data_IF_350497302558
#
_entry.id   IF_350497302558
#
_cell.length_a   1.000
_cell.length_b   1.000
_cell.length_c   1.000
_cell.angle_alpha   90.00
_cell.angle_beta   90.00
_cell.angle_gamma   90.00
#
_symmetry.space_group_name_H-M   'P 1'
#
loop_
_entity.id
_entity.type
_entity.pdbx_description
1 polymer ?
#
# COMPACT_ATOMS: atom_id res chain seq x y z
N UNK A 1 6.19 -6.28 27.77
CA UNK A 1 5.92 -5.68 27.05
C UNK A 1 6.17 -4.22 27.38
N UNK A 2 7.28 -3.25 26.86
CA UNK A 2 7.49 -1.90 27.11
C UNK A 2 7.27 -1.29 25.65
N UNK A 3 6.14 -0.29 25.68
CA UNK A 3 5.32 0.71 24.81
C UNK A 3 6.39 1.79 24.77
N UNK A 4 6.93 2.42 24.13
CA UNK A 4 7.38 3.39 23.66
C UNK A 4 7.00 3.91 22.75
N UNK A 5 6.97 5.77 23.06
CA UNK A 5 6.23 6.91 22.17
C UNK A 5 7.41 7.67 21.91
N UNK A 6 7.89 8.05 20.90
CA UNK A 6 9.46 8.53 20.37
C UNK A 6 8.78 9.74 19.77
N UNK A 7 9.80 10.72 19.77
CA UNK A 7 9.80 11.71 18.91
C UNK A 7 9.58 11.29 17.00
N UNK A 8 9.26 12.37 16.01
CA UNK A 8 9.55 11.52 14.78
C UNK A 8 11.20 11.73 14.84
N UNK A 9 11.81 12.34 14.97
CA UNK A 9 13.14 12.36 14.59
C UNK A 9 14.04 10.80 15.12
N UNK A 10 13.62 10.13 15.96
CA UNK A 10 14.33 9.67 17.39
C UNK A 10 13.83 8.17 16.41
N UNK A 11 12.21 8.39 16.55
CA UNK A 11 11.56 7.53 15.16
C UNK A 11 12.38 6.81 14.04
N UNK A 12 12.69 8.17 13.06
CA UNK A 12 13.15 7.77 11.76
C UNK A 12 14.90 7.47 11.46
N UNK A 13 15.22 7.81 12.99
CA UNK A 13 16.96 7.18 13.10
C UNK A 13 16.42 5.62 13.69
N UNK A 14 16.06 5.55 14.74
CA UNK A 14 15.59 4.02 14.81
C UNK A 14 14.87 3.07 13.69
N UNK A 15 14.22 3.42 13.08
CA UNK A 15 13.94 2.87 11.82
C UNK A 15 14.31 2.84 10.73
N UNK A 16 15.77 3.38 10.26
CA UNK A 16 16.26 3.54 9.49
C UNK A 16 17.61 2.42 9.66
N UNK A 17 17.99 2.50 11.43
CA UNK A 17 18.62 1.59 11.50
C UNK A 17 18.49 0.03 11.94
N UNK A 18 16.70 -0.26 11.83
CA UNK A 18 16.41 -1.14 12.56
C UNK A 18 16.63 -1.41 13.98
N UNK A 19 16.32 -0.28 14.85
CA UNK A 19 16.47 -0.64 16.50
C UNK A 19 15.31 -0.29 17.00
N UNK A 20 14.20 -1.41 16.74
CA UNK A 20 12.89 -1.86 17.16
C UNK A 20 12.54 -3.39 17.59
N UNK A 21 12.12 -3.76 18.42
CA UNK A 21 11.80 -5.38 18.43
C UNK A 21 10.59 -5.61 17.66
N UNK A 22 9.37 -4.30 17.70
CA UNK A 22 8.15 -4.36 16.74
C UNK A 22 7.59 -3.06 16.61
N UNK A 23 6.83 -1.98 15.81
CA UNK A 23 6.52 -1.04 15.03
C UNK A 23 4.98 -1.39 14.53
N UNK A 24 4.26 -0.63 15.19
CA UNK A 24 3.25 -0.60 14.17
C UNK A 24 2.96 0.46 13.06
N UNK A 25 2.65 0.44 12.09
CA UNK A 25 2.82 1.00 10.94
C UNK A 25 1.97 0.89 9.78
N UNK A 26 1.45 1.40 9.28
CA UNK A 26 0.72 1.12 8.09
C UNK A 26 0.96 0.58 6.39
N UNK A 27 0.79 -0.74 6.19
CA UNK A 27 1.32 -1.52 4.94
C UNK A 27 0.48 -0.97 3.85
N UNK A 28 1.11 -0.20 3.01
CA UNK A 28 0.59 -0.18 1.48
C UNK A 28 0.69 -1.47 0.19
N UNK A 29 -0.38 -2.72 0.28
CA UNK A 29 -0.26 -3.65 -0.68
C UNK A 29 -0.43 -2.96 -2.35
N UNK A 30 0.06 -3.85 -3.09
CA UNK A 30 -0.49 -3.26 -4.16
C UNK A 30 -1.45 -3.92 -4.99
N UNK A 31 -2.34 -3.84 -5.84
CA UNK A 31 -3.68 -4.32 -6.41
C UNK A 31 -2.94 -5.42 -7.30
N UNK A 32 -1.34 -5.06 -7.79
CA UNK A 32 -0.76 -6.08 -8.59
C UNK A 32 -0.02 -6.87 -8.08
N UNK A 33 0.63 -7.67 -8.31
CA UNK A 33 2.09 -8.05 -7.93
C UNK A 33 2.87 -7.17 -9.11
N UNK A 34 4.28 -6.88 -8.18
CA UNK A 34 5.01 -5.47 -9.14
C UNK A 34 6.36 -5.38 -8.54
N UNK A 35 7.49 -5.12 -9.41
CA UNK A 35 8.74 -5.68 -8.58
C UNK A 35 9.29 -4.95 -7.29
N UNK A 36 8.34 -4.00 -7.60
CA UNK A 36 8.59 -2.95 -6.11
C UNK A 36 8.28 -4.30 -4.72
N UNK A 37 7.74 -5.21 -5.35
CA UNK A 37 7.98 -6.67 -4.09
C UNK A 37 9.47 -6.44 -3.92
N UNK A 38 10.37 -6.87 -4.30
CA UNK A 38 11.57 -6.89 -4.26
C UNK A 38 12.37 -5.91 -2.85
N UNK A 39 12.11 -4.82 -2.93
CA UNK A 39 12.74 -3.68 -2.06
C UNK A 39 12.20 -4.25 -0.88
N UNK A 40 11.06 -4.70 -0.85
CA UNK A 40 10.39 -5.18 0.36
C UNK A 40 10.75 -6.12 1.22
N UNK A 41 11.11 -7.34 0.47
CA UNK A 41 10.23 -8.82 0.91
C UNK A 41 12.05 -9.40 -0.10
N UNK A 42 12.72 -8.93 -0.52
CA UNK A 42 13.63 -10.23 -0.98
C UNK A 42 14.83 -9.82 -0.16
N UNK A 43 15.59 -10.90 -0.12
CA UNK A 43 16.83 -10.99 0.96
C UNK A 43 17.93 -10.22 0.32
N UNK A 44 18.33 -9.78 -0.75
CA UNK A 44 19.19 -9.01 -1.63
C UNK A 44 18.88 -7.66 -1.04
N UNK A 45 17.72 -7.28 -0.66
CA UNK A 45 17.14 -5.71 -0.18
C UNK A 45 17.84 -5.84 1.33
N UNK A 46 17.85 -6.79 1.59
CA UNK A 46 18.09 -6.82 3.33
C UNK A 46 18.80 -5.36 3.99
N UNK A 47 19.49 -5.26 3.22
CA UNK A 47 19.75 -2.83 3.52
C UNK A 47 19.11 -2.23 3.40
N UNK A 48 17.49 -2.53 2.42
CA UNK A 48 16.98 -1.44 2.18
C UNK A 48 15.89 -0.62 3.47
N UNK A 49 15.74 0.26 3.40
CA UNK A 49 14.86 0.96 4.52
C UNK A 49 13.74 0.21 4.30
N UNK A 50 13.18 -0.21 3.41
CA UNK A 50 11.47 -0.65 2.86
C UNK A 50 11.16 -2.72 3.40
N UNK A 51 12.67 -3.21 3.46
CA UNK A 51 12.77 -4.39 3.91
C UNK A 51 13.03 -4.30 5.52
N UNK A 52 12.03 -3.79 6.26
CA UNK A 52 11.64 -3.74 7.72
C UNK A 52 11.68 -5.14 8.46
N UNK A 53 10.83 -6.06 7.96
CA UNK A 53 10.72 -7.49 8.26
C UNK A 53 12.29 -8.33 8.31
N UNK A 54 13.25 -7.59 7.63
CA UNK A 54 14.54 -8.30 7.66
C UNK A 54 14.69 -9.45 7.22
N UNK A 55 13.74 -9.61 5.87
CA UNK A 55 13.09 -10.81 5.50
C UNK A 55 14.50 -11.84 5.02
N UNK A 56 14.55 -13.07 4.74
CA UNK A 56 15.56 -13.99 4.31
C UNK A 56 15.27 -15.22 3.89
N UNK A 57 14.68 -15.35 2.79
CA UNK A 57 13.96 -16.76 2.90
C UNK A 57 13.75 -17.01 1.17
N UNK A 58 14.29 -18.16 0.77
CA UNK A 58 15.19 -18.41 -0.37
C UNK A 58 13.30 -18.76 -1.22
N UNK A 59 12.22 -18.95 -0.97
CA UNK A 59 10.91 -19.18 -0.94
C UNK A 59 10.26 -17.62 -2.01
N UNK A 60 10.52 -16.73 -0.62
CA UNK A 60 10.07 -15.38 -1.00
C UNK A 60 11.22 -14.57 -2.26
N UNK A 61 12.40 -14.94 -1.85
CA UNK A 61 13.41 -14.83 -2.97
C UNK A 61 12.87 -15.15 -4.48
N UNK A 62 12.95 -16.81 -4.69
CA UNK A 62 12.07 -16.68 -5.88
C UNK A 62 10.61 -16.34 -6.30
N UNK A 63 9.91 -16.26 -5.59
CA UNK A 63 8.88 -15.76 -5.96
C UNK A 63 8.41 -14.19 -5.96
N UNK A 64 9.43 -13.71 -5.48
CA UNK A 64 9.72 -12.27 -6.27
C UNK A 64 10.17 -11.82 -7.35
N UNK A 65 11.73 -13.35 -7.44
CA UNK A 65 12.15 -12.42 -8.90
C UNK A 65 11.31 -13.42 -10.31
N UNK A 66 10.45 -14.34 -9.70
CA UNK A 66 9.25 -14.83 -10.97
C UNK A 66 8.55 -13.82 -10.63
N UNK A 67 8.06 -12.83 -9.83
CA UNK A 67 6.81 -11.81 -10.05
C UNK A 67 7.75 -10.87 -11.15
N UNK A 68 8.72 -10.18 -11.03
CA UNK A 68 9.40 -9.46 -11.73
C UNK A 68 9.78 -10.06 -13.14
N UNK A 69 10.14 -11.15 -13.70
CA UNK A 69 10.45 -11.59 -14.90
C UNK A 69 9.31 -11.84 -15.45
N UNK A 70 8.18 -11.79 -15.03
CA UNK A 70 6.91 -12.08 -15.47
C UNK A 70 5.54 -11.03 -15.79
N UNK A 71 6.26 -9.53 -15.48
CA UNK A 71 5.40 -8.55 -15.49
C UNK A 71 4.47 -8.40 -16.27
N UNK A 72 4.82 -9.24 -17.61
CA UNK A 72 4.01 -9.50 -19.04
C UNK A 72 3.11 -10.11 -19.38
N UNK A 73 3.11 -11.50 -18.00
CA UNK A 73 2.15 -12.16 -18.24
C UNK A 73 1.33 -12.43 -17.26
N UNK A 74 -0.18 -11.79 -17.30
CA UNK A 74 -0.63 -11.64 -17.05
C UNK A 74 -1.58 -12.74 -16.07
N UNK A 75 -2.03 -14.47 -17.07
CA UNK A 75 -2.34 -15.50 -15.95
C UNK A 75 -1.23 -16.08 -15.05
N UNK A 76 0.06 -16.06 -15.10
CA UNK A 76 1.13 -16.46 -14.11
C UNK A 76 1.10 -15.68 -13.12
N UNK A 77 1.05 -14.22 -13.18
CA UNK A 77 1.22 -13.41 -11.96
C UNK A 77 -0.51 -13.71 -11.04
N UNK A 78 -1.51 -13.87 -11.87
CA UNK A 78 -2.78 -14.59 -10.87
C UNK A 78 -2.27 -15.38 -10.06
N UNK A 79 -1.20 -16.64 -10.35
CA UNK A 79 -0.59 -17.69 -9.45
C UNK A 79 0.29 -17.33 -8.65
N UNK A 80 0.78 -16.46 -9.03
CA UNK A 80 2.35 -16.25 -8.09
C UNK A 80 1.96 -15.05 -6.73
N UNK A 81 0.71 -13.93 -6.93
CA UNK A 81 0.84 -13.26 -6.14
C UNK A 81 -0.23 -13.88 -4.79
N UNK A 82 -1.21 -14.98 -5.24
CA UNK A 82 -1.79 -15.71 -3.84
C UNK A 82 -0.64 -16.67 -3.48
N UNK A 83 0.11 -17.35 -4.47
CA UNK A 83 1.16 -17.94 -3.87
C UNK A 83 2.48 -17.38 -2.49
N UNK A 84 2.42 -16.17 -3.46
CA UNK A 84 4.02 -15.06 -2.67
C UNK A 84 2.86 -14.63 -1.05
N UNK A 85 1.72 -14.06 -1.18
CA UNK A 85 0.62 -13.89 0.34
C UNK A 85 0.89 -15.04 0.86
N UNK A 86 0.49 -16.22 0.77
CA UNK A 86 0.42 -17.55 1.43
C UNK A 86 2.41 -17.87 2.09
N UNK A 87 2.96 -17.47 0.86
CA UNK A 87 4.85 -17.83 2.22
C UNK A 87 4.41 -16.77 2.79
N UNK A 88 4.33 -15.40 2.76
CA UNK A 88 4.47 -14.28 3.58
C UNK A 88 3.87 -14.23 5.05
N UNK A 89 2.49 -14.78 4.79
CA UNK A 89 1.45 -14.74 6.08
C UNK A 89 1.94 -15.94 6.80
N UNK A 90 2.55 -17.28 5.84
CA UNK A 90 2.79 -18.77 6.60
C UNK A 90 4.37 -18.63 7.38
N UNK A 91 5.31 -16.95 7.30
CA UNK A 91 6.40 -16.69 7.89
C UNK A 91 6.00 -16.05 8.98
N UNK A 92 4.95 -14.97 9.49
CA UNK A 92 4.30 -14.36 10.43
C UNK A 92 5.36 -12.99 10.37
N UNK A 93 5.73 -12.63 9.25
CA UNK A 93 6.45 -11.09 9.27
C UNK A 93 6.06 -9.99 9.66
N UNK A 94 4.46 -10.04 10.01
CA UNK A 94 3.74 -8.94 10.07
C UNK A 94 2.08 -9.70 11.01
N UNK A 95 1.66 -8.70 12.11
CA UNK A 95 0.56 -8.94 12.58
C UNK A 95 -0.40 -7.83 12.05
N UNK A 96 -1.26 -8.64 11.02
CA UNK A 96 -2.53 -7.55 9.89
C UNK A 96 -3.40 -6.95 11.26
N UNK A 97 -4.10 -5.81 11.76
CA UNK A 97 -4.32 -5.05 12.33
C UNK A 97 -6.02 -4.52 11.48
N UNK A 98 -5.63 -3.67 10.59
CA UNK A 98 -7.23 -2.74 10.17
C UNK A 98 -7.19 -2.31 9.37
N UNK A 99 -8.07 -2.67 7.72
CA UNK A 99 -8.30 -1.38 7.01
C UNK A 99 -9.19 -0.91 6.54
N UNK A 100 -9.43 0.02 5.78
CA UNK A 100 -10.93 0.61 5.22
C UNK A 100 -11.27 0.25 4.21
N UNK A 101 -12.31 -0.05 3.71
CA UNK A 101 -12.69 -0.90 2.48
C UNK A 101 -13.41 0.36 1.99
N UNK A 102 -13.80 1.65 2.51
CA UNK A 102 -14.22 2.83 1.56
C UNK A 102 -13.61 4.15 2.08
N UNK A 103 -13.95 4.93 0.84
CA UNK A 103 -13.31 6.44 0.90
C UNK A 103 -14.58 7.14 1.49
N UNK A 104 -13.92 7.89 2.39
CA UNK A 104 -15.16 8.84 3.25
C UNK A 104 -14.39 10.00 2.71
N UNK A 105 -15.83 10.35 1.99
CA UNK A 105 -15.68 11.89 1.26
C UNK A 105 -16.75 12.73 1.43
N UNK A 106 -16.28 14.10 1.67
CA UNK A 106 -17.39 15.49 2.10
C UNK A 106 -16.58 15.93 1.14
N UNK A 107 -17.61 16.58 0.30
CA UNK A 107 -17.61 17.58 -0.99
C UNK A 107 -19.16 18.45 -0.87
N UNK A 108 -18.87 19.45 -0.95
CA UNK A 108 -19.77 20.68 -1.54
C UNK A 108 -20.57 20.12 -2.91
N UNK A 109 -21.93 20.27 -2.90
CA UNK A 109 -22.95 19.68 -4.08
C UNK A 109 -22.28 20.52 -5.39
N UNK A 110 -21.62 20.40 -5.84
CA UNK A 110 -20.71 20.87 -7.27
C UNK A 110 -19.85 20.18 -8.07
N UNK A 111 -19.70 19.06 -7.10
CA UNK A 111 -18.13 18.31 -8.06
C UNK A 111 -19.96 17.14 -8.60
N UNK A 112 -19.80 16.64 -9.98
CA UNK A 112 -20.25 15.82 -10.70
C UNK A 112 -18.86 14.78 -11.15
N UNK A 113 -18.91 13.56 -11.16
CA UNK A 113 -18.23 12.58 -11.83
C UNK A 113 -18.96 11.52 -12.14
N UNK A 114 -18.12 10.38 -12.89
CA UNK A 114 -18.67 9.54 -13.75
C UNK A 114 -19.07 8.57 -13.25
N UNK A 115 -19.99 7.87 -14.16
CA UNK A 115 -20.84 6.62 -13.86
C UNK A 115 -20.02 5.67 -12.91
N UNK A 116 -19.05 5.62 -14.34
CA UNK A 116 -18.21 4.45 -14.40
C UNK A 116 -16.66 4.98 -13.38
N UNK A 117 -16.77 4.26 -11.79
CA UNK A 117 -15.42 5.03 -11.07
C UNK A 117 -14.67 3.82 -11.53
N UNK A 118 -12.87 4.20 -11.49
CA UNK A 118 -11.80 3.53 -11.06
C UNK A 118 -11.93 2.48 -10.15
N UNK A 119 -11.84 1.29 -10.54
CA UNK A 119 -12.30 0.09 -9.39
C UNK A 119 -11.00 0.11 -7.76
N UNK A 120 -10.04 0.74 -8.35
CA UNK A 120 -8.94 0.49 -6.64
C UNK A 120 -8.95 1.89 -6.22
N UNK A 121 -9.86 2.95 -6.92
CA UNK A 121 -9.15 4.24 -7.17
C UNK A 121 -10.51 5.36 -6.66
N UNK A 122 -10.65 6.13 -5.55
CA UNK A 122 -11.74 7.30 -5.75
C UNK A 122 -11.73 7.96 -7.03
N UNK A 123 -10.67 8.49 -8.03
CA UNK A 123 -10.62 8.67 -9.11
C UNK A 123 -11.12 10.12 -8.82
N UNK A 124 -10.56 10.94 -8.23
CA UNK A 124 -10.84 12.50 -7.80
C UNK A 124 -10.84 13.17 -9.13
N UNK A 125 -9.48 12.95 -9.70
CA UNK A 125 -8.87 13.57 -11.25
C UNK A 125 -10.05 13.41 -12.13
N UNK A 126 -10.92 12.65 -12.43
CA UNK A 126 -11.68 12.30 -12.98
C UNK A 126 -13.00 13.18 -12.95
N UNK A 127 -13.36 14.45 -11.76
CA UNK A 127 -14.40 14.70 -11.32
C UNK A 127 -14.73 16.07 -11.60
N UNK A 128 -15.64 16.76 -12.17
CA UNK A 128 -15.94 17.96 -12.64
C UNK A 128 -17.04 18.96 -12.11
N UNK A 129 -16.56 20.31 -12.36
CA UNK A 129 -17.84 21.52 -11.57
C UNK A 129 -19.04 21.37 -12.64
N UNK A 130 -20.61 20.88 -12.04
CA UNK A 130 -20.85 20.85 -12.36
C UNK A 130 -21.97 22.15 -12.54
N UNK A 131 -22.23 23.14 -13.14
CA UNK A 131 -22.26 24.21 -13.18
C UNK A 131 -23.85 24.77 -12.83
N UNK A 132 -24.41 23.85 -13.52
CA UNK A 132 -26.08 23.78 -12.25
C UNK A 132 -26.21 23.31 -11.11
N UNK A 133 -25.65 22.61 -10.46
CA UNK A 133 -25.31 22.21 -8.96
C UNK A 133 -24.40 23.19 -8.48
N UNK A 134 -23.27 24.07 -8.74
CA UNK A 134 -22.41 25.00 -8.19
C UNK A 134 -23.56 26.51 -7.93
N UNK A 135 -24.33 26.40 -9.42
CA UNK A 135 -25.31 28.01 -8.83
C UNK A 135 -26.18 27.95 -7.78
N UNK A 136 -26.22 26.45 -7.07
CA UNK A 136 -27.61 26.37 -6.18
C UNK A 136 -26.41 26.72 -4.40
N UNK A 137 -25.02 26.76 -4.87
CA UNK A 137 -24.46 27.03 -3.78
C UNK A 137 -24.21 29.05 -3.37
N UNK A 138 -23.70 28.99 -2.09
CA UNK A 138 -23.69 30.52 -1.71
C UNK A 138 -22.48 31.05 -2.69
N UNK A 139 -22.13 31.93 -3.38
CA UNK A 139 -21.43 32.95 -3.95
C UNK A 139 -19.79 32.27 -3.63
N UNK A 140 -19.71 32.68 -1.99
CA UNK A 140 -18.13 32.07 -1.68
C UNK A 140 -17.61 30.33 -1.67
N UNK A 141 -18.60 29.59 -2.10
CA UNK A 141 -18.58 28.23 -2.20
C UNK A 141 -18.95 27.57 -3.53
N UNK A 142 -19.33 28.27 -4.67
CA UNK A 142 -19.11 28.10 -5.96
C UNK A 142 -18.23 27.41 -6.46
#
# INVERSE_FOLDING_TARGET
>A
MKIRTVDTTQYLKRWHERDYDMVFRSYSANAYPSPNLKIVWNSNYIDSTYNQAGVRDKAIDYLTEQIDEHQQDPELLKALGPAFDRVLTWNFFAIPAWHSSMFRVATWDKFARPETRPEFDLGVDTWWIDTEKAKKLPAKRR
#
